data_IF_959427744901
#
_entry.id   IF_959427744901
#
_cell.length_a   1.000
_cell.length_b   1.000
_cell.length_c   1.000
_cell.angle_alpha   90.00
_cell.angle_beta   90.00
_cell.angle_gamma   90.00
#
_symmetry.space_group_name_H-M   'P 1'
#
loop_
_entity.id
_entity.type
_entity.pdbx_description
1 polymer ?
#
# COMPACT_ATOMS: atom_id res chain seq x y z
N UNK A 1 -59.92 -45.19 78.44
CA UNK A 1 -59.58 -43.73 77.18
C UNK A 1 -58.53 -43.68 76.17
N UNK A 2 -59.43 -44.22 74.87
CA UNK A 2 -58.29 -44.51 73.78
C UNK A 2 -58.12 -43.18 73.37
N UNK A 3 -56.88 -42.61 73.83
CA UNK A 3 -56.05 -41.45 72.54
C UNK A 3 -56.36 -41.71 71.23
N UNK A 4 -57.06 -40.81 70.62
CA UNK A 4 -57.01 -40.97 68.55
C UNK A 4 -55.92 -41.36 68.43
N UNK A 5 -55.27 -42.56 66.98
CA UNK A 5 -54.22 -42.19 66.69
C UNK A 5 -53.87 -41.27 65.74
N UNK A 6 -54.55 -40.26 65.59
CA UNK A 6 -54.17 -38.81 64.38
C UNK A 6 -53.34 -37.95 65.39
N UNK A 7 -53.19 -37.95 66.48
CA UNK A 7 -51.95 -37.46 67.35
C UNK A 7 -50.80 -38.10 66.64
N UNK A 8 -50.88 -39.19 66.66
CA UNK A 8 -49.46 -39.53 66.23
C UNK A 8 -48.33 -39.76 64.98
N UNK A 9 -49.43 -39.55 64.02
CA UNK A 9 -49.40 -39.67 63.12
C UNK A 9 -49.22 -37.52 62.23
N UNK A 10 -50.32 -37.04 63.29
CA UNK A 10 -49.54 -35.61 62.86
C UNK A 10 -48.24 -35.11 63.64
N UNK A 11 -47.35 -35.67 64.55
CA UNK A 11 -45.98 -35.55 65.22
C UNK A 11 -44.80 -35.59 64.06
N UNK A 12 -45.34 -37.19 63.79
CA UNK A 12 -44.34 -37.32 62.61
C UNK A 12 -44.17 -36.75 61.91
N UNK A 13 -45.14 -36.39 60.79
CA UNK A 13 -45.32 -35.48 59.78
C UNK A 13 -44.77 -34.25 60.40
N UNK A 14 -44.89 -33.71 61.08
CA UNK A 14 -44.15 -32.19 61.39
C UNK A 14 -43.13 -32.40 61.57
N UNK A 15 -42.32 -33.37 62.61
CA UNK A 15 -40.74 -33.99 62.68
C UNK A 15 -40.31 -34.05 61.48
N UNK A 16 -40.65 -34.50 60.58
CA UNK A 16 -40.22 -35.05 59.19
C UNK A 16 -39.76 -33.16 58.39
N UNK A 17 -41.03 -32.73 58.58
CA UNK A 17 -40.95 -31.70 57.61
C UNK A 17 -40.00 -30.52 58.56
N UNK A 18 -40.08 -30.40 59.73
CA UNK A 18 -38.37 -29.91 60.52
C UNK A 18 -37.58 -30.10 60.06
N UNK A 19 -36.95 -31.34 59.84
CA UNK A 19 -35.83 -32.26 59.56
C UNK A 19 -35.12 -31.45 57.95
N UNK A 20 -36.27 -31.73 56.88
CA UNK A 20 -35.79 -31.30 55.77
C UNK A 20 -35.94 -29.84 55.51
N UNK A 21 -36.70 -29.13 56.45
CA UNK A 21 -36.19 -27.87 56.67
C UNK A 21 -35.03 -27.40 56.76
N UNK A 22 -34.38 -28.07 58.05
CA UNK A 22 -33.09 -27.82 58.85
C UNK A 22 -32.16 -28.58 58.01
N UNK A 23 -32.19 -29.39 57.17
CA UNK A 23 -31.28 -30.12 56.37
C UNK A 23 -30.93 -29.08 55.19
N UNK A 24 -32.16 -28.42 54.29
CA UNK A 24 -31.84 -27.74 53.25
C UNK A 24 -31.64 -26.34 53.34
N UNK A 25 -31.70 -25.31 54.78
CA UNK A 25 -31.44 -24.60 55.57
C UNK A 25 -29.56 -24.59 55.66
N UNK A 26 -29.19 -26.24 56.13
CA UNK A 26 -27.83 -26.51 56.42
C UNK A 26 -27.35 -26.56 55.11
N UNK A 27 -27.37 -26.86 54.16
CA UNK A 27 -27.07 -27.12 52.90
C UNK A 27 -26.86 -25.60 52.15
N UNK A 28 -27.84 -25.02 52.08
CA UNK A 28 -27.67 -23.60 51.78
C UNK A 28 -26.13 -22.86 52.76
N UNK A 29 -26.31 -22.86 53.57
CA UNK A 29 -25.20 -22.37 54.64
C UNK A 29 -23.98 -22.45 54.30
N UNK A 30 -23.74 -24.31 54.08
CA UNK A 30 -22.66 -24.87 53.49
C UNK A 30 -22.33 -24.25 52.22
N UNK A 31 -23.56 -24.10 51.25
CA UNK A 31 -22.77 -23.18 50.06
C UNK A 31 -22.90 -21.73 49.96
N UNK A 32 -23.29 -21.28 50.98
CA UNK A 32 -23.08 -19.82 51.23
C UNK A 32 -21.75 -19.56 51.65
N UNK A 33 -21.09 -20.27 52.55
CA UNK A 33 -19.85 -20.21 53.36
C UNK A 33 -18.46 -20.24 52.48
N UNK A 34 -18.79 -21.63 51.52
CA UNK A 34 -17.82 -21.98 50.44
C UNK A 34 -17.77 -21.18 49.43
N UNK A 35 -19.01 -20.10 48.37
CA UNK A 35 -18.97 -19.08 48.04
C UNK A 35 -18.58 -17.87 47.95
N UNK A 36 -18.33 -17.62 50.07
CA UNK A 36 -17.44 -16.55 50.31
C UNK A 36 -15.84 -16.78 50.31
N UNK A 37 -15.79 -18.01 50.34
CA UNK A 37 -14.30 -18.78 50.07
C UNK A 37 -13.60 -18.34 49.10
N UNK A 38 -14.53 -18.61 47.89
CA UNK A 38 -14.24 -18.89 46.73
C UNK A 38 -14.10 -17.52 45.77
N UNK A 39 -14.86 -16.96 46.73
CA UNK A 39 -15.22 -15.29 45.76
C UNK A 39 -13.64 -14.36 46.56
N UNK A 40 -13.63 -14.71 47.80
CA UNK A 40 -12.23 -13.82 48.15
C UNK A 40 -10.91 -14.36 46.96
N UNK A 41 -10.71 -15.92 46.71
CA UNK A 41 -9.84 -15.94 46.43
C UNK A 41 -9.86 -15.83 44.35
N UNK A 42 -11.23 -15.44 44.11
CA UNK A 42 -11.20 -14.83 42.84
C UNK A 42 -11.20 -13.55 42.49
N UNK A 43 -11.64 -12.61 43.84
CA UNK A 43 -11.28 -11.36 43.87
C UNK A 43 -9.86 -10.76 43.75
N UNK A 44 -8.93 -11.46 44.94
CA UNK A 44 -7.65 -11.68 44.53
C UNK A 44 -6.54 -11.67 43.27
N UNK A 45 -7.54 -12.58 42.45
CA UNK A 45 -7.02 -13.23 40.93
C UNK A 45 -7.08 -12.28 39.88
N UNK A 46 -8.72 -11.55 40.54
CA UNK A 46 -8.89 -10.37 39.33
C UNK A 46 -8.18 -9.51 39.30
N UNK A 47 -7.64 -9.11 40.63
CA UNK A 47 -7.07 -7.94 40.76
C UNK A 47 -5.73 -8.26 40.50
N UNK A 48 -4.84 -9.38 40.76
CA UNK A 48 -3.47 -9.62 40.15
C UNK A 48 -3.74 -9.91 38.22
N UNK A 49 -5.01 -10.11 38.02
CA UNK A 49 -4.88 -10.40 35.97
C UNK A 49 -5.57 -9.04 35.81
N UNK A 50 -6.26 -8.22 36.83
CA UNK A 50 -6.60 -6.65 36.41
C UNK A 50 -4.92 -5.43 36.02
N UNK A 51 -3.89 -5.99 37.10
CA UNK A 51 -2.75 -5.60 37.12
C UNK A 51 -2.03 -5.61 35.85
N UNK A 52 -1.69 -6.92 35.30
CA UNK A 52 -0.77 -7.69 34.67
C UNK A 52 -1.86 -7.48 33.17
N UNK A 53 -3.13 -7.13 33.58
CA UNK A 53 -3.58 -6.43 31.46
C UNK A 53 -3.49 -5.04 31.76
N UNK A 54 -3.16 -4.20 32.58
CA UNK A 54 -2.58 -2.93 32.56
C UNK A 54 -1.32 -2.95 32.04
N UNK A 55 -0.60 -3.87 32.76
CA UNK A 55 1.59 -3.70 32.30
C UNK A 55 1.49 -4.30 30.81
N UNK A 56 0.49 -5.36 30.59
CA UNK A 56 0.50 -5.81 29.00
C UNK A 56 0.11 -4.59 28.02
N UNK A 57 -1.13 -4.00 28.85
CA UNK A 57 -1.90 -3.05 27.57
C UNK A 57 -0.83 -2.06 27.51
N UNK A 58 0.03 -1.69 28.66
CA UNK A 58 1.31 -0.31 28.41
C UNK A 58 2.19 -1.00 27.39
N UNK A 59 2.73 -2.30 27.56
CA UNK A 59 3.80 -2.74 26.64
C UNK A 59 3.41 -2.88 25.26
N UNK A 60 1.79 -3.07 25.41
CA UNK A 60 1.29 -2.72 23.37
C UNK A 60 1.27 -2.20 23.07
N UNK A 61 0.49 -0.89 23.78
CA UNK A 61 0.89 0.68 23.39
C UNK A 61 1.68 1.25 22.70
N UNK A 62 2.80 1.09 23.73
CA UNK A 62 4.32 1.30 23.27
C UNK A 62 4.98 0.57 22.39
N UNK A 63 5.05 -0.69 22.34
CA UNK A 63 5.29 -1.42 20.71
C UNK A 63 4.61 -0.54 19.86
N UNK A 64 3.18 -0.50 19.62
CA UNK A 64 2.64 -0.02 18.66
C UNK A 64 2.85 1.26 18.50
N UNK A 65 3.45 2.25 18.87
CA UNK A 65 3.75 3.59 18.71
C UNK A 65 5.48 3.68 18.42
N UNK A 66 6.32 3.02 18.98
CA UNK A 66 7.37 2.23 18.13
C UNK A 66 7.20 1.60 16.66
N UNK A 67 6.35 1.21 16.61
CA UNK A 67 5.53 0.31 15.61
C UNK A 67 5.53 1.64 13.95
N UNK A 68 5.12 2.36 14.62
CA UNK A 68 4.32 3.29 13.57
C UNK A 68 5.22 4.77 13.05
N UNK A 69 5.81 4.80 14.48
CA UNK A 69 7.11 5.43 14.15
C UNK A 69 7.97 5.09 13.09
N UNK A 70 8.24 4.12 13.19
CA UNK A 70 9.33 2.90 12.32
C UNK A 70 8.63 3.09 10.84
N UNK A 71 7.55 2.31 10.79
CA UNK A 71 6.56 2.23 9.22
C UNK A 71 6.61 4.19 9.10
N UNK A 72 6.32 4.96 9.59
CA UNK A 72 6.42 6.73 8.97
C UNK A 72 7.11 6.54 8.34
N UNK A 73 8.95 6.88 9.08
CA UNK A 73 9.96 6.87 8.70
C UNK A 73 10.47 5.83 7.41
N UNK A 74 10.11 4.88 7.23
CA UNK A 74 10.06 3.91 6.32
C UNK A 74 9.05 4.29 5.11
N UNK A 75 7.98 4.88 5.39
CA UNK A 75 6.98 5.13 4.26
C UNK A 75 7.80 6.92 3.64
N UNK A 76 7.90 7.37 4.36
CA UNK A 76 8.64 8.97 4.36
C UNK A 76 10.32 8.65 3.36
N UNK A 77 10.82 7.59 3.79
CA UNK A 77 11.40 7.54 2.67
C UNK A 77 11.57 6.67 1.48
N UNK A 78 10.94 5.93 1.66
CA UNK A 78 9.98 4.99 0.07
C UNK A 78 9.39 6.23 -0.80
N UNK A 79 8.62 7.50 -0.10
CA UNK A 79 8.00 8.29 -1.17
C UNK A 79 9.12 9.16 -1.33
N UNK A 80 10.00 9.45 -0.65
CA UNK A 80 11.19 10.51 -1.13
C UNK A 80 12.18 9.73 -2.28
N UNK A 81 12.05 8.20 -2.72
CA UNK A 81 13.09 7.64 -3.46
C UNK A 81 11.97 7.13 -4.83
N UNK A 82 10.40 7.17 -4.61
CA UNK A 82 10.16 6.97 -5.68
C UNK A 82 9.85 8.48 -6.17
N UNK A 83 9.60 9.63 -5.44
CA UNK A 83 9.23 10.49 -6.03
C UNK A 83 10.61 10.93 -7.05
N UNK A 84 11.79 10.80 -6.48
CA UNK A 84 13.09 10.89 -7.13
C UNK A 84 13.42 10.25 -8.35
N UNK A 85 12.83 8.90 -8.78
CA UNK A 85 12.31 8.03 -9.55
C UNK A 85 12.35 8.15 -10.34
N UNK A 86 10.33 9.16 -10.27
CA UNK A 86 9.45 9.67 -10.78
C UNK A 86 10.26 11.24 -11.64
N UNK A 87 10.56 11.59 -11.29
CA UNK A 87 11.68 13.23 -11.09
C UNK A 87 12.53 12.69 -12.42
N UNK A 88 13.27 11.61 -12.30
CA UNK A 88 14.35 11.29 -13.68
C UNK A 88 14.05 10.87 -14.52
N UNK A 89 12.96 9.73 -14.52
CA UNK A 89 12.18 8.71 -15.10
C UNK A 89 11.24 10.22 -16.55
N UNK A 90 10.58 11.28 -15.92
CA UNK A 90 10.31 12.29 -16.90
C UNK A 90 11.38 13.09 -17.40
N UNK A 91 12.43 13.35 -16.60
CA UNK A 91 13.50 14.18 -17.49
C UNK A 91 14.27 13.10 -18.42
N UNK A 92 14.23 11.99 -18.39
CA UNK A 92 14.35 10.80 -19.44
C UNK A 92 13.66 10.64 -20.45
N UNK A 93 12.38 10.62 -20.55
CA UNK A 93 11.30 11.43 -21.59
C UNK A 93 11.46 11.89 -22.05
N UNK A 94 11.44 13.59 -21.66
CA UNK A 94 11.59 14.68 -22.47
C UNK A 94 13.17 14.56 -22.72
N UNK A 95 13.92 13.97 -22.85
CA UNK A 95 15.43 14.14 -23.18
C UNK A 95 15.19 13.16 -24.04
N UNK A 96 14.62 12.53 -24.41
CA UNK A 96 14.35 11.19 -25.89
C UNK A 96 13.78 11.68 -26.65
N UNK A 97 11.90 12.60 -26.05
CA UNK A 97 11.17 13.05 -26.86
C UNK A 97 12.10 14.07 -27.90
N UNK A 98 13.40 15.58 -27.29
CA UNK A 98 13.75 16.22 -28.17
C UNK A 98 15.06 15.76 -28.85
N UNK A 99 15.83 14.72 -28.26
CA UNK A 99 16.55 13.98 -29.45
C UNK A 99 16.06 13.64 -30.86
N UNK A 100 14.38 12.51 -30.77
CA UNK A 100 13.73 12.58 -31.71
C UNK A 100 13.33 13.58 -32.35
N UNK A 101 13.03 14.93 -31.34
CA UNK A 101 12.44 15.86 -32.94
C UNK A 101 13.76 16.65 -33.29
N UNK A 102 15.07 16.75 -32.18
CA UNK A 102 16.50 17.47 -33.41
C UNK A 102 16.77 16.09 -34.33
N UNK A 103 17.01 14.84 -34.54
CA UNK A 103 16.99 13.63 -35.29
C UNK A 103 15.93 14.01 -36.84
N UNK A 104 14.83 14.27 -36.41
CA UNK A 104 14.10 14.93 -37.57
C UNK A 104 14.37 15.65 -38.39
N UNK A 105 14.45 16.94 -37.43
CA UNK A 105 15.29 18.56 -38.29
C UNK A 105 16.28 17.89 -38.93
N UNK A 106 17.28 17.13 -38.10
CA UNK A 106 18.36 16.82 -38.97
C UNK A 106 18.43 16.25 -40.53
N UNK A 107 17.55 15.00 -40.34
CA UNK A 107 16.84 14.93 -41.35
C UNK A 107 16.10 15.45 -42.66
N UNK A 108 15.63 16.36 -42.07
CA UNK A 108 15.25 17.09 -42.63
C UNK A 108 15.96 18.39 -43.25
N UNK A 109 16.90 18.84 -42.13
CA UNK A 109 18.00 19.79 -42.96
C UNK A 109 18.75 18.76 -43.84
N UNK A 110 18.73 17.10 -43.87
CA UNK A 110 20.32 16.97 -45.00
C UNK A 110 19.26 16.71 -46.85
N UNK A 111 17.39 16.69 -46.49
CA UNK A 111 17.37 16.57 -47.76
C UNK A 111 16.86 17.97 -48.47
N UNK A 112 17.23 19.30 -47.50
CA UNK A 112 17.14 20.84 -48.15
C UNK A 112 17.92 21.26 -48.92
N UNK A 113 17.93 22.02 -50.23
CA UNK A 113 18.99 22.45 -51.19
C UNK A 113 19.73 23.26 -50.06
N UNK A 114 20.79 23.55 -50.12
CA UNK A 114 22.09 24.00 -49.35
C UNK A 114 21.92 25.61 -50.46
N UNK A 115 22.63 26.44 -49.82
CA UNK A 115 22.94 28.08 -50.62
C UNK A 115 23.66 27.84 -51.81
N UNK A 116 24.71 26.93 -52.73
CA UNK A 116 25.43 27.08 -53.34
C UNK A 116 24.68 25.57 -54.19
N UNK A 117 23.20 25.48 -53.74
CA UNK A 117 22.30 24.11 -54.97
C UNK A 117 21.26 24.71 -55.11
N UNK A 118 20.72 24.26 -56.50
CA UNK A 118 19.72 24.84 -57.06
C UNK A 118 18.92 23.67 -57.62
N UNK A 119 17.49 23.59 -57.70
CA UNK A 119 16.46 22.86 -57.91
C UNK A 119 16.82 23.66 -59.88
N UNK A 120 17.06 22.76 -60.62
CA UNK A 120 16.69 23.11 -62.30
C UNK A 120 16.53 21.97 -63.28
N UNK A 121 15.36 21.94 -63.57
CA UNK A 121 14.82 20.98 -64.43
C UNK A 121 14.40 19.63 -63.47
N UNK A 122 14.29 20.10 -62.22
CA UNK A 122 13.68 18.34 -61.54
C UNK A 122 14.84 18.14 -61.03
N UNK A 123 16.20 18.48 -61.11
CA UNK A 123 17.46 18.27 -60.70
C UNK A 123 17.94 18.95 -59.65
N UNK A 124 18.86 18.65 -59.49
CA UNK A 124 20.03 19.11 -57.95
C UNK A 124 21.09 19.58 -59.08
N UNK A 125 21.23 20.76 -58.91
CA UNK A 125 22.55 21.67 -59.57
C UNK A 125 23.57 22.19 -58.51
N UNK A 126 24.26 21.64 -58.32
CA UNK A 126 25.29 22.82 -57.40
C UNK A 126 25.91 24.31 -58.41
N UNK A 127 26.29 25.12 -57.63
CA UNK A 127 27.37 26.14 -58.09
C UNK A 127 27.94 26.57 -57.45
N UNK A 128 29.41 26.54 -58.01
CA UNK A 128 30.64 27.28 -57.68
C UNK A 128 30.96 28.37 -58.47
N UNK A 129 31.12 29.30 -57.76
CA UNK A 129 31.20 30.20 -58.79
C UNK A 129 30.62 30.81 -59.95
N UNK A 130 31.44 30.76 -61.23
CA UNK A 130 30.50 30.71 -62.79
C UNK A 130 30.18 29.25 -63.08
N UNK A 131 30.79 28.43 -62.53
CA UNK A 131 30.52 26.95 -62.81
C UNK A 131 29.24 25.97 -62.48
N UNK A 132 28.95 25.25 -62.95
CA UNK A 132 27.75 24.33 -62.83
C UNK A 132 27.66 22.96 -63.08
N UNK A 133 27.31 21.89 -62.18
CA UNK A 133 27.62 20.99 -61.68
C UNK A 133 26.69 19.94 -61.07
N UNK A 134 26.28 18.74 -61.96
CA UNK A 134 24.84 18.16 -61.56
C UNK A 134 24.99 17.11 -60.41
N UNK A 135 24.22 17.18 -59.08
CA UNK A 135 24.60 16.53 -58.25
C UNK A 135 23.76 15.12 -58.22
N UNK A 136 25.12 14.30 -57.90
CA UNK A 136 24.77 12.76 -58.32
C UNK A 136 24.55 12.07 -56.71
N UNK A 137 23.64 11.57 -56.59
CA UNK A 137 23.55 10.21 -55.42
C UNK A 137 24.57 9.39 -55.10
N UNK A 138 23.94 8.21 -54.34
CA UNK A 138 24.99 7.41 -53.50
C UNK A 138 25.34 6.24 -55.07
N UNK A 139 24.60 6.75 -55.88
CA UNK A 139 24.10 5.47 -56.95
C UNK A 139 25.11 5.86 -58.16
N UNK A 140 25.66 7.21 -58.51
CA UNK A 140 26.01 7.98 -59.29
C UNK A 140 25.32 8.73 -60.27
N UNK A 141 23.63 8.27 -59.97
CA UNK A 141 22.10 9.01 -60.85
C UNK A 141 22.14 10.21 -60.50
N UNK A 142 21.62 10.93 -61.28
CA UNK A 142 21.11 12.51 -60.62
C UNK A 142 20.26 12.53 -59.64
N UNK A 143 20.65 13.69 -58.52
CA UNK A 143 19.44 13.92 -57.61
C UNK A 143 18.48 14.31 -58.31
N UNK A 144 17.03 13.99 -57.93
CA UNK A 144 15.87 14.82 -58.25
C UNK A 144 15.58 15.49 -56.77
N UNK A 145 14.42 16.82 -57.83
CA UNK A 145 14.29 17.90 -56.45
C UNK A 145 12.82 18.59 -57.02
N UNK A 146 12.25 19.00 -55.85
CA UNK A 146 11.24 19.34 -56.17
C UNK A 146 11.15 21.09 -54.82
N UNK A 147 10.92 22.29 -55.65
CA UNK A 147 11.48 23.27 -55.10
C UNK A 147 13.01 23.67 -54.15
N UNK A 148 12.43 23.62 -53.18
CA UNK A 148 13.88 23.80 -51.94
C UNK A 148 14.53 22.41 -51.31
N UNK A 149 13.71 21.60 -51.85
CA UNK A 149 14.10 19.84 -51.32
C UNK A 149 14.57 19.10 -52.40
N UNK A 150 15.78 18.28 -51.97
CA UNK A 150 15.87 16.35 -52.79
C UNK A 150 14.83 15.74 -52.38
N UNK A 151 14.89 14.96 -53.35
CA UNK A 151 14.44 13.43 -53.24
C UNK A 151 14.91 12.04 -52.44
N UNK A 152 16.21 12.57 -52.51
CA UNK A 152 16.97 11.64 -51.91
C UNK A 152 18.31 12.79 -50.68
N UNK A 153 18.71 12.53 -49.44
CA UNK A 153 19.58 12.89 -48.37
C UNK A 153 20.91 13.81 -49.34
N UNK A 154 21.41 14.55 -49.40
CA UNK A 154 22.52 15.60 -49.51
C UNK A 154 23.68 15.60 -48.83
N UNK A 155 23.48 14.46 -47.71
CA UNK A 155 24.28 14.59 -46.65
C UNK A 155 24.35 13.24 -46.05
#
# INVERSE_FOLDING_TARGET
MAVPLSWKVGGVVAGLVAVVLAGHGLSLYLAARHADELTREVAQHAELQAQQARAQAELRSARLTATLERRREELATTYRQVGEEAAQYQAAQARRAERQRQEALRVQASYRLGPDQQCAGGLVIDRSGSSFSQALGKSGQPIHCSGDIATEPLR
#
